data_IF_541560206791
#
_entry.id   IF_541560206791
#
_cell.length_a   1.000
_cell.length_b   1.000
_cell.length_c   1.000
_cell.angle_alpha   90.00
_cell.angle_beta   90.00
_cell.angle_gamma   90.00
#
_symmetry.space_group_name_H-M   'P 1'
#
loop_
_entity.id
_entity.type
_entity.pdbx_description
1 polymer ?
#
# COMPACT_ATOMS: atom_id res chain seq x y z
N UNK A 1 76.61 -15.45 1.57
CA UNK A 1 75.76 -14.44 1.76
C UNK A 1 74.80 -13.81 1.00
N UNK A 2 73.86 -13.80 0.61
CA UNK A 2 72.87 -13.28 -0.24
C UNK A 2 72.84 -11.85 -0.08
N UNK A 3 72.89 -10.89 -0.94
CA UNK A 3 72.36 -9.01 -1.17
C UNK A 3 70.51 -9.33 -1.03
N UNK A 4 70.41 -8.91 0.02
CA UNK A 4 68.83 -8.45 -0.18
C UNK A 4 68.72 -7.22 -1.20
N UNK A 5 68.59 -7.12 -2.19
CA UNK A 5 68.27 -6.24 -3.24
C UNK A 5 66.97 -5.13 -2.63
N UNK A 6 67.47 -4.05 -2.60
CA UNK A 6 66.58 -3.21 -2.17
C UNK A 6 66.00 -3.08 -3.28
N UNK A 7 64.47 -2.55 -2.96
CA UNK A 7 63.43 -2.35 -3.47
C UNK A 7 64.00 -0.56 -4.40
N UNK A 8 63.44 -0.62 -5.85
CA UNK A 8 63.48 0.78 -6.42
C UNK A 8 62.33 1.75 -6.26
N UNK A 9 62.51 3.37 -5.89
CA UNK A 9 61.58 3.91 -5.67
C UNK A 9 60.18 3.75 -6.40
N UNK A 10 60.47 3.69 -7.68
CA UNK A 10 58.96 3.14 -8.52
C UNK A 10 58.08 2.17 -7.70
N UNK A 11 58.86 0.64 -7.09
CA UNK A 11 58.69 -0.39 -6.70
C UNK A 11 58.18 -0.08 -5.29
N UNK A 12 58.54 0.83 -4.86
CA UNK A 12 57.30 1.16 -3.51
C UNK A 12 55.90 1.87 -3.62
N UNK A 13 56.60 2.93 -4.90
CA UNK A 13 54.86 3.57 -5.14
C UNK A 13 53.76 2.83 -5.51
N UNK A 14 54.47 1.55 -6.52
CA UNK A 14 53.44 1.05 -6.86
C UNK A 14 52.99 -0.07 -5.78
N UNK A 15 53.63 -0.47 -4.88
CA UNK A 15 53.64 -1.54 -3.34
C UNK A 15 52.44 -0.45 -2.82
N UNK A 16 52.66 0.48 -2.74
CA UNK A 16 51.69 1.59 -1.74
C UNK A 16 50.48 1.55 -2.46
N UNK A 17 50.79 1.88 -3.75
CA UNK A 17 49.19 2.17 -4.18
C UNK A 17 48.59 0.82 -4.92
N UNK A 18 49.00 -0.45 -4.62
CA UNK A 18 48.21 -1.95 -4.41
C UNK A 18 47.59 -1.86 -3.03
N UNK A 19 48.26 -1.08 -1.88
CA UNK A 19 48.32 -1.66 -0.90
C UNK A 19 46.87 -0.53 -0.29
N UNK A 20 46.76 0.90 -0.95
CA UNK A 20 45.34 1.85 -1.06
C UNK A 20 44.61 1.26 -2.16
N UNK A 21 44.62 0.35 -3.08
CA UNK A 21 43.76 -0.17 -3.97
C UNK A 21 43.06 -1.54 -2.93
N UNK A 22 44.05 -2.13 -2.27
CA UNK A 22 43.44 -3.32 -1.36
C UNK A 22 42.39 -2.54 -0.52
N UNK A 23 42.81 -1.75 0.25
CA UNK A 23 42.52 -1.22 1.48
C UNK A 23 40.53 -0.16 0.97
N UNK A 24 41.03 0.23 -0.19
CA UNK A 24 39.68 1.08 -1.12
C UNK A 24 38.47 -0.51 -1.29
N UNK A 25 38.94 -1.93 -1.57
CA UNK A 25 38.53 -2.61 -2.19
C UNK A 25 38.17 -3.26 -0.89
N UNK A 26 38.57 -3.29 0.06
CA UNK A 26 38.25 -3.95 1.47
C UNK A 26 37.00 -2.98 2.14
N UNK A 27 36.89 -1.64 1.98
CA UNK A 27 35.89 -0.74 2.64
C UNK A 27 34.72 -0.59 1.79
N UNK A 28 34.88 -0.58 0.55
CA UNK A 28 33.76 -0.81 -0.77
C UNK A 28 33.47 -2.76 -0.15
N UNK A 29 33.93 -3.29 -0.03
CA UNK A 29 33.19 -4.79 0.39
C UNK A 29 32.37 -4.43 1.60
N UNK A 30 33.71 -4.18 2.85
CA UNK A 30 32.88 -3.47 4.14
C UNK A 30 31.43 -2.86 4.09
N UNK A 31 31.36 -1.83 3.63
CA UNK A 31 30.38 -0.88 2.95
C UNK A 31 29.23 -1.79 2.32
N UNK A 32 29.51 -2.38 1.40
CA UNK A 32 28.68 -3.23 0.59
C UNK A 32 28.13 -4.66 1.53
N UNK A 33 28.84 -5.35 2.57
CA UNK A 33 28.52 -6.29 3.36
C UNK A 33 27.58 -5.69 4.39
N UNK A 34 28.43 -4.53 5.41
CA UNK A 34 27.55 -3.89 6.00
C UNK A 34 25.93 -3.29 5.85
N UNK A 35 25.62 -2.68 4.31
CA UNK A 35 24.38 -2.55 4.39
C UNK A 35 23.58 -3.60 3.75
N UNK A 36 24.04 -4.84 3.18
CA UNK A 36 23.54 -6.30 3.45
C UNK A 36 23.12 -6.86 4.27
N UNK A 37 23.52 -6.38 5.40
CA UNK A 37 23.26 -6.85 7.15
C UNK A 37 22.39 -5.89 8.06
N UNK A 38 22.23 -4.32 7.37
CA UNK A 38 21.43 -4.08 7.88
C UNK A 38 19.88 -3.99 8.16
N UNK A 39 19.35 -4.43 9.88
CA UNK A 39 18.05 -4.77 9.42
C UNK A 39 17.44 -3.57 9.26
N UNK A 40 16.31 -3.79 8.74
CA UNK A 40 15.10 -2.50 8.65
C UNK A 40 13.94 -2.60 9.15
N UNK A 41 13.19 -1.47 8.66
CA UNK A 41 11.81 -1.06 8.76
C UNK A 41 11.69 -0.75 6.99
N UNK A 42 10.94 -1.04 7.02
CA UNK A 42 10.15 -0.43 5.08
C UNK A 42 8.80 0.51 5.57
N UNK A 43 9.18 0.77 4.80
CA UNK A 43 7.92 2.03 4.57
C UNK A 43 7.38 2.07 3.37
N UNK A 44 6.14 2.07 3.31
CA UNK A 44 5.10 2.01 2.03
C UNK A 44 4.14 3.14 2.41
N UNK A 45 4.09 4.09 1.53
CA UNK A 45 3.40 5.67 1.15
C UNK A 45 2.14 5.34 0.70
N UNK A 46 0.98 4.80 0.79
CA UNK A 46 -0.58 4.56 0.26
C UNK A 46 -0.68 6.37 0.43
N UNK A 47 -0.53 6.80 -0.68
CA UNK A 47 -0.72 8.66 -0.79
C UNK A 47 -1.44 9.01 -2.18
N UNK A 48 -2.77 9.57 -2.17
CA UNK A 48 -3.86 10.01 -2.93
C UNK A 48 -4.24 8.49 -3.54
N UNK A 49 -5.03 8.49 -4.90
CA UNK A 49 -6.13 7.52 -5.24
C UNK A 49 -5.36 6.25 -5.48
N UNK A 50 -5.61 4.97 -5.05
CA UNK A 50 -5.05 3.52 -5.19
C UNK A 50 -5.60 3.14 -6.93
N UNK A 51 -4.68 3.36 -7.76
CA UNK A 51 -5.04 3.57 -9.49
C UNK A 51 -4.74 2.05 -9.93
N UNK A 52 -3.57 1.98 -9.32
CA UNK A 52 -2.55 0.86 -9.73
C UNK A 52 -2.05 0.15 -9.34
N UNK A 53 -0.95 -0.86 -9.04
CA UNK A 53 -0.28 -1.90 -8.47
C UNK A 53 0.67 -1.59 -7.44
N UNK A 54 1.11 -0.23 -7.55
CA UNK A 54 2.24 -0.29 -7.72
C UNK A 54 2.78 -0.35 -5.59
N UNK A 55 1.52 -0.43 -4.87
CA UNK A 55 1.76 -0.57 -2.94
C UNK A 55 1.66 -2.57 -2.91
N UNK A 56 1.09 -3.16 -3.82
CA UNK A 56 1.03 -4.62 -4.03
C UNK A 56 2.54 -4.97 -4.68
N UNK A 57 3.41 -4.07 -5.43
CA UNK A 57 4.72 -4.48 -6.02
C UNK A 57 5.64 -4.08 -4.38
N UNK A 58 5.68 -3.02 -4.33
CA UNK A 58 5.92 -2.62 -2.77
C UNK A 58 5.72 -3.66 -1.24
N UNK A 59 4.70 -3.90 -1.41
CA UNK A 59 4.82 -4.83 -0.05
C UNK A 59 5.45 -6.10 -0.74
N UNK A 60 4.97 -6.58 -1.75
CA UNK A 60 5.72 -7.70 -2.65
C UNK A 60 7.35 -7.98 -2.29
N UNK A 61 7.61 -6.89 -2.62
CA UNK A 61 9.46 -6.28 -2.54
C UNK A 61 9.54 -6.96 -0.79
N UNK A 62 8.64 -6.04 -0.49
CA UNK A 62 8.99 -6.31 1.12
C UNK A 62 9.18 -7.63 1.76
N UNK A 63 8.13 -8.02 1.17
CA UNK A 63 8.21 -9.82 1.66
C UNK A 63 9.26 -9.87 1.31
N UNK A 64 10.07 -10.43 0.20
CA UNK A 64 11.03 -10.98 -0.35
C UNK A 64 12.44 -10.44 -0.09
N UNK A 65 12.50 -8.83 0.79
CA UNK A 65 13.93 -8.79 1.30
C UNK A 65 13.92 -9.09 2.57
N UNK A 66 15.41 -10.12 2.74
CA UNK A 66 15.53 -10.78 4.22
C UNK A 66 15.95 -9.66 5.13
N UNK A 67 15.91 -8.58 4.84
CA UNK A 67 16.66 -7.41 5.48
C UNK A 67 15.86 -6.38 6.11
N UNK A 68 14.61 -6.35 5.52
CA UNK A 68 13.43 -5.80 6.03
C UNK A 68 12.48 -6.71 7.22
N UNK A 69 12.67 -6.20 7.95
CA UNK A 69 12.09 -7.37 9.58
C UNK A 69 10.72 -6.91 9.75
N UNK A 70 10.41 -5.61 9.52
CA UNK A 70 8.95 -4.87 9.66
C UNK A 70 8.44 -3.80 8.43
N UNK A 71 7.21 -3.65 8.47
CA UNK A 71 6.92 -2.41 7.60
C UNK A 71 5.60 -1.69 8.34
N UNK A 72 6.05 -0.54 8.43
CA UNK A 72 4.66 0.42 8.12
C UNK A 72 4.65 1.06 7.01
N UNK A 73 2.89 1.19 7.01
CA UNK A 73 2.34 1.50 6.12
C UNK A 73 1.67 3.03 6.37
N UNK A 74 2.37 4.20 5.62
CA UNK A 74 1.63 5.36 5.68
C UNK A 74 0.68 5.38 4.85
N UNK A 75 -0.79 5.51 5.64
CA UNK A 75 -1.91 5.89 4.40
C UNK A 75 -2.73 7.12 4.68
N UNK A 76 -2.46 7.98 3.63
CA UNK A 76 -3.13 9.08 3.11
C UNK A 76 -3.47 9.20 1.63
N UNK A 77 -5.38 8.44 1.58
CA UNK A 77 -5.61 8.20 0.89
C UNK A 77 -7.32 8.19 0.67
N UNK A 78 -8.02 8.80 -0.18
CA UNK A 78 -9.56 8.81 -0.04
C UNK A 78 -10.30 7.00 -0.90
N UNK A 79 -8.65 6.09 -1.01
CA UNK A 79 -9.48 4.93 -1.74
C UNK A 79 -8.97 4.93 -2.79
N UNK A 80 -9.63 4.64 -3.92
CA UNK A 80 -9.37 4.23 -5.48
C UNK A 80 -10.43 3.03 -5.96
N UNK A 81 -9.65 2.55 -7.07
CA UNK A 81 -10.21 1.64 -7.71
C UNK A 81 -10.26 -0.16 -6.84
N UNK A 82 -11.25 -0.61 -7.33
CA UNK A 82 -12.05 -1.90 -6.30
C UNK A 82 -10.22 -2.75 -6.67
N UNK A 83 -9.80 -3.38 -8.10
CA UNK A 83 -8.65 -3.96 -8.10
C UNK A 83 -7.50 -4.08 -7.64
N UNK A 84 -7.07 -2.47 -7.80
CA UNK A 84 -6.08 -2.35 -6.92
C UNK A 84 -5.65 -2.11 -5.37
N UNK A 85 -7.36 -1.87 -5.18
CA UNK A 85 -7.17 -1.59 -3.51
C UNK A 85 -7.38 -3.52 -2.97
N UNK A 86 -7.93 -4.11 -3.93
CA UNK A 86 -7.92 -5.68 -3.46
C UNK A 86 -6.62 -6.45 -3.50
N UNK A 87 -5.66 -6.30 -4.36
CA UNK A 87 -4.24 -6.60 -4.87
C UNK A 87 -3.57 -5.90 -3.55
N UNK A 88 -3.44 -4.76 -3.66
CA UNK A 88 -2.59 -4.82 -2.56
C UNK A 88 -3.04 -5.06 -1.16
N UNK A 89 -4.28 -4.83 -0.26
CA UNK A 89 -4.47 -5.30 0.61
C UNK A 89 -4.38 -7.14 0.64
N UNK A 90 -4.67 -7.92 -0.26
CA UNK A 90 -4.04 -9.09 -0.51
C UNK A 90 -2.59 -9.43 -0.13
N UNK A 91 -1.62 -8.89 -0.91
CA UNK A 91 -0.05 -8.78 -0.28
C UNK A 91 0.43 -8.20 0.46
N UNK A 92 -0.46 -7.14 1.01
CA UNK A 92 -0.18 -6.68 2.33
C UNK A 92 -0.65 -8.07 3.63
N UNK A 93 -1.40 -8.75 2.91
CA UNK A 93 -1.86 -9.81 3.86
C UNK A 93 -1.15 -10.95 3.82
N UNK A 94 -0.62 -11.34 2.83
CA UNK A 94 0.58 -12.09 2.77
C UNK A 94 1.64 -12.06 3.24
N UNK A 95 2.13 -10.60 3.31
CA UNK A 95 3.87 -9.60 3.78
C UNK A 95 3.17 -9.68 5.67
N UNK A 96 1.73 -9.78 6.04
CA UNK A 96 1.60 -9.56 7.49
C UNK A 96 1.46 -11.05 7.89
N UNK A 97 1.44 -11.98 7.18
CA UNK A 97 1.58 -13.35 7.35
C UNK A 97 3.24 -13.91 7.96
N UNK A 98 3.95 -12.85 7.44
CA UNK A 98 5.43 -13.43 7.64
C UNK A 98 6.49 -12.78 8.17
N UNK A 99 5.85 -11.08 8.08
CA UNK A 99 6.58 -9.75 8.74
C UNK A 99 5.84 -8.60 9.60
N UNK A 100 6.05 -8.37 10.48
CA UNK A 100 4.53 -7.26 11.52
C UNK A 100 4.82 -6.17 10.08
N UNK A 101 3.04 -5.92 10.46
CA UNK A 101 2.43 -4.73 9.37
C UNK A 101 1.82 -3.51 10.42
N UNK A 102 2.55 -2.51 10.30
CA UNK A 102 1.78 -1.64 11.40
C UNK A 102 1.16 -0.58 10.28
N UNK A 103 0.22 0.13 10.42
CA UNK A 103 -0.21 1.17 9.59
C UNK A 103 -0.68 2.18 10.47
N UNK A 104 -0.03 3.60 9.85
CA UNK A 104 -1.05 4.65 10.35
C UNK A 104 -1.77 5.60 9.37
N UNK A 105 -2.39 6.29 9.95
CA UNK A 105 -3.80 7.10 9.16
C UNK A 105 -3.23 8.45 9.40
N UNK A 106 -3.15 9.05 7.76
CA UNK A 106 -2.85 10.30 7.94
C UNK A 106 -3.57 11.25 8.26
N UNK A 107 -4.25 11.72 6.92
CA UNK A 107 -5.69 13.15 6.95
C UNK A 107 -6.27 12.07 6.48
N UNK A 108 -6.95 11.28 5.51
CA UNK A 108 -7.47 10.03 4.92
C UNK A 108 -7.06 8.79 4.88
N UNK A 109 -7.77 8.18 5.17
CA UNK A 109 -7.43 6.61 4.94
C UNK A 109 -8.93 5.84 5.19
N UNK A 110 -9.93 6.12 4.03
CA UNK A 110 -11.36 6.16 3.62
C UNK A 110 -11.57 5.01 2.71
N UNK A 111 -12.35 4.28 2.23
CA UNK A 111 -12.98 3.14 1.16
C UNK A 111 -11.65 2.37 1.16
N UNK A 112 -11.44 1.88 -0.55
CA UNK A 112 -10.60 1.02 -0.97
C UNK A 112 -9.02 1.35 0.78
N UNK A 113 -8.64 2.28 0.63
CA UNK A 113 -7.32 2.38 1.39
C UNK A 113 -7.60 1.91 3.56
N UNK A 114 -8.87 2.12 3.34
CA UNK A 114 -9.58 1.73 4.55
C UNK A 114 -9.23 0.13 4.63
N UNK A 115 -9.90 -0.37 3.31
CA UNK A 115 -9.53 -2.00 3.10
C UNK A 115 -8.43 -2.13 3.15
N UNK A 116 -6.98 -1.73 2.79
CA UNK A 116 -5.91 -2.34 2.25
C UNK A 116 -5.67 -1.87 3.70
N UNK A 117 -5.63 -0.76 4.64
CA UNK A 117 -5.23 -0.63 6.13
C UNK A 117 -5.53 -1.73 7.33
N UNK A 118 -6.54 -2.67 6.89
CA UNK A 118 -7.14 -4.02 7.55
C UNK A 118 -5.95 -4.74 7.35
N UNK A 119 -5.09 -4.98 6.23
CA UNK A 119 -4.03 -6.25 6.05
C UNK A 119 -2.77 -6.14 6.84
N UNK A 120 -3.15 -6.00 8.59
CA UNK A 120 -2.11 -5.27 9.25
C UNK A 120 -2.41 -5.86 10.47
N UNK A 121 -0.91 -6.16 11.49
CA UNK A 121 -1.41 -6.35 12.62
C UNK A 121 -1.89 -5.50 13.97
N UNK A 122 -1.45 -3.56 13.60
CA UNK A 122 -2.23 -2.72 14.06
C UNK A 122 -2.37 -1.80 13.63
N UNK A 123 -3.22 -0.93 13.72
CA UNK A 123 -3.94 0.32 13.44
C UNK A 123 -3.77 1.50 14.07
N UNK A 124 -2.65 2.33 13.73
CA UNK A 124 -3.24 3.98 14.29
C UNK A 124 -4.08 4.73 13.27
N UNK A 125 -4.89 5.27 13.77
CA UNK A 125 -5.22 7.50 13.53
C UNK A 125 -5.01 8.49 14.22
N UNK A 126 -4.73 9.55 13.46
CA UNK A 126 -4.86 10.31 14.29
C UNK A 126 -6.26 10.71 14.97
N UNK A 127 -6.56 11.42 15.95
CA UNK A 127 -8.19 11.93 16.20
C UNK A 127 -8.46 12.34 14.92
N UNK A 128 -8.58 12.96 14.04
CA UNK A 128 -9.18 13.52 13.00
C UNK A 128 -9.14 13.28 12.07
N UNK A 129 -8.72 12.05 11.56
CA UNK A 129 -8.65 11.18 10.59
C UNK A 129 -9.62 11.22 9.82
N UNK A 130 -10.05 11.26 8.53
CA UNK A 130 -11.24 10.77 7.98
C UNK A 130 -10.79 9.40 7.77
N UNK A 131 -11.92 8.36 8.18
CA UNK A 131 -11.77 6.96 7.69
C UNK A 131 -13.33 6.41 7.86
N UNK A 132 -13.16 5.07 7.47
CA UNK A 132 -14.02 4.09 7.05
C UNK A 132 -14.98 4.42 5.99
N UNK A 133 -15.52 4.74 5.31
CA UNK A 133 -16.22 5.46 3.61
C UNK A 133 -16.68 3.70 3.34
N UNK A 134 -16.88 2.82 3.98
CA UNK A 134 -17.01 1.51 3.19
C UNK A 134 -18.44 1.13 2.43
N UNK A 135 -17.97 1.42 1.41
CA UNK A 135 -18.67 1.61 -0.18
C UNK A 135 -17.73 1.36 -1.25
N UNK A 136 -18.96 0.91 -2.16
CA UNK A 136 -18.06 0.24 -3.50
C UNK A 136 -19.47 1.71 -4.39
N UNK A 137 -18.92 2.32 -5.42
CA UNK A 137 -20.05 2.94 -6.50
C UNK A 137 -19.40 2.54 -7.92
N UNK A 138 -20.49 2.52 -8.35
CA UNK A 138 -20.07 3.07 -10.35
C UNK A 138 -20.63 4.03 -10.48
N UNK A 139 -20.29 4.73 -11.82
CA UNK A 139 -20.62 6.09 -11.93
C UNK A 139 -20.97 5.61 -13.30
N UNK A 140 -21.98 5.95 -14.38
CA UNK A 140 -22.43 6.52 -16.02
C UNK A 140 -22.99 7.60 -16.12
N UNK A 141 -21.97 8.60 -17.05
CA UNK A 141 -22.81 9.59 -17.39
C UNK A 141 -23.51 9.88 -18.59
N UNK A 142 -24.46 10.07 -18.81
CA UNK A 142 -24.87 9.70 -20.23
C UNK A 142 -25.23 11.30 -20.52
N UNK A 143 -24.67 11.80 -21.86
CA UNK A 143 -24.95 12.72 -22.40
C UNK A 143 -26.30 12.59 -23.77
N UNK A 144 -27.34 11.59 -23.53
CA UNK A 144 -28.32 11.38 -24.64
C UNK A 144 -29.25 12.01 -24.86
N UNK A 145 -29.68 13.20 -23.90
CA UNK A 145 -30.31 14.29 -24.09
C UNK A 145 -29.87 15.79 -24.31
N UNK A 146 -28.21 15.74 -24.11
CA UNK A 146 -27.67 16.71 -24.55
C UNK A 146 -27.42 16.35 -26.13
N UNK A 147 -27.45 15.19 -26.57
CA UNK A 147 -26.96 15.28 -28.31
C UNK A 147 -28.26 15.21 -28.94
N UNK A 148 -29.05 14.66 -28.09
CA UNK A 148 -30.81 14.81 -29.15
C UNK A 148 -30.81 16.07 -28.95
N UNK A 149 -31.03 17.14 -27.96
CA UNK A 149 -30.83 18.66 -27.73
C UNK A 149 -30.26 19.55 -29.11
N UNK A 150 -29.00 19.25 -29.30
CA UNK A 150 -28.31 19.47 -30.51
C UNK A 150 -28.44 18.90 -31.80
N UNK A 151 -29.48 17.80 -32.27
CA UNK A 151 -29.90 17.09 -33.40
C UNK A 151 -29.03 16.38 -33.83
N UNK A 152 -27.84 15.47 -32.87
CA UNK A 152 -26.81 13.92 -32.94
C UNK A 152 -27.89 13.32 -32.80
N UNK A 153 -27.68 12.50 -34.20
CA UNK A 153 -28.57 11.49 -34.47
C UNK A 153 -27.02 10.01 -34.04
N UNK A 154 -27.15 8.93 -33.33
CA UNK A 154 -25.69 8.02 -32.76
C UNK A 154 -26.44 6.67 -33.10
N UNK A 155 -26.29 6.10 -34.35
CA UNK A 155 -27.05 4.75 -35.05
C UNK A 155 -25.24 3.67 -34.46
N UNK A 156 -26.04 3.01 -33.52
CA UNK A 156 -25.11 1.43 -32.98
C UNK A 156 -25.22 0.18 -33.51
N UNK A 157 -24.84 -0.86 -33.92
CA UNK A 157 -24.27 -2.09 -34.14
C UNK A 157 -23.73 -2.71 -33.36
N UNK A 158 -24.25 -3.67 -31.77
CA UNK A 158 -23.45 -4.00 -31.16
C UNK A 158 -23.44 -5.91 -31.43
N UNK A 159 -22.35 -6.44 -31.21
CA UNK A 159 -22.47 -8.05 -31.04
C UNK A 159 -23.32 -8.80 -30.09
N UNK A 160 -24.04 -7.85 -29.16
CA UNK A 160 -24.86 -8.32 -28.34
C UNK A 160 -25.42 -7.35 -27.30
N UNK A 161 -26.28 -7.60 -26.26
CA UNK A 161 -26.73 -6.25 -25.87
C UNK A 161 -25.93 -5.58 -24.70
N UNK A 162 -25.01 -6.08 -23.76
CA UNK A 162 -23.93 -5.34 -22.85
C UNK A 162 -22.69 -5.09 -24.17
N UNK A 163 -22.54 -4.99 -24.97
CA UNK A 163 -21.41 -4.76 -25.51
C UNK A 163 -21.08 -3.30 -25.75
N UNK A 164 -21.96 -2.16 -25.64
CA UNK A 164 -21.86 -0.62 -25.09
C UNK A 164 -22.43 -0.36 -23.75
N UNK A 165 -22.03 -1.48 -22.87
CA UNK A 165 -22.55 -0.96 -21.41
C UNK A 165 -21.55 0.33 -21.07
N UNK A 166 -21.90 1.05 -20.34
CA UNK A 166 -21.14 2.63 -20.23
C UNK A 166 -21.19 3.60 -21.52
N UNK A 167 -22.17 3.40 -22.26
CA UNK A 167 -22.38 4.29 -23.55
C UNK A 167 -22.34 5.66 -23.32
N UNK A 168 -21.62 6.78 -23.39
CA UNK A 168 -21.90 7.91 -23.15
C UNK A 168 -23.33 9.20 -23.87
N UNK A 169 -23.86 7.46 -24.75
CA UNK A 169 -24.84 8.82 -25.58
C UNK A 169 -26.26 8.11 -25.68
N UNK A 170 -26.27 7.15 -24.66
CA UNK A 170 -27.28 6.51 -24.24
C UNK A 170 -27.67 6.23 -22.53
N UNK A 171 -28.45 6.25 -21.78
CA UNK A 171 -29.36 6.42 -20.54
C UNK A 171 -28.93 4.30 -20.42
N UNK A 172 -28.40 4.34 -19.63
CA UNK A 172 -28.43 2.26 -18.64
C UNK A 172 -29.85 1.84 -19.10
N UNK A 173 -29.85 0.58 -20.22
CA UNK A 173 -31.38 0.27 -19.76
C UNK A 173 -31.82 -0.02 -18.88
N UNK A 174 -32.99 -1.14 -18.55
CA UNK A 174 -33.20 -1.50 -17.36
C UNK A 174 -32.75 -2.98 -16.82
N UNK A 175 -32.65 -3.74 -17.41
CA UNK A 175 -31.36 -4.85 -17.47
C UNK A 175 -30.09 -4.67 -17.45
N UNK A 176 -29.45 -3.40 -17.98
CA UNK A 176 -28.06 -3.00 -17.41
C UNK A 176 -28.12 -2.34 -16.13
N UNK A 177 -29.31 -2.05 -15.87
CA UNK A 177 -29.03 -1.12 -14.49
C UNK A 177 -28.95 -1.58 -13.27
N UNK A 178 -30.19 -2.82 -13.31
CA UNK A 178 -30.01 -4.29 -12.66
C UNK A 178 -28.54 -5.00 -12.52
N UNK A 179 -28.19 -5.22 -13.44
CA UNK A 179 -26.42 -6.05 -13.34
C UNK A 179 -25.90 -4.98 -12.86
N UNK A 180 -26.03 -3.74 -13.34
CA UNK A 180 -24.92 -3.04 -12.57
C UNK A 180 -25.31 -2.56 -11.06
N UNK A 181 -26.31 -2.94 -10.33
CA UNK A 181 -26.43 -2.87 -9.28
C UNK A 181 -25.98 -4.39 -8.41
N UNK A 182 -25.91 -5.14 -9.67
CA UNK A 182 -25.84 -6.56 -8.42
C UNK A 182 -24.44 -6.31 -8.36
N UNK A 183 -23.76 -6.20 -8.98
CA UNK A 183 -22.41 -5.67 -9.11
C UNK A 183 -21.45 -4.75 -8.72
N UNK A 184 -22.46 -3.61 -8.07
CA UNK A 184 -21.92 -2.84 -6.83
C UNK A 184 -22.29 -3.25 -5.05
N UNK A 185 -23.53 -4.54 -5.49
CA UNK A 185 -23.92 -4.72 -3.93
C UNK A 185 -22.98 -6.16 -4.00
N UNK A 186 -22.50 -7.28 -5.06
CA UNK A 186 -21.50 -8.20 -4.52
C UNK A 186 -20.14 -7.92 -4.60
N UNK A 187 -19.89 -6.62 -5.00
CA UNK A 187 -18.37 -6.21 -4.77
C UNK A 187 -18.44 -5.42 -3.31
N UNK A 188 -19.41 -4.91 -2.83
CA UNK A 188 -19.80 -4.59 -1.51
C UNK A 188 -19.33 -5.49 -0.27
N UNK A 189 -20.15 -6.49 -0.97
CA UNK A 189 -20.04 -8.22 0.51
C UNK A 189 -18.71 -8.62 0.04
N UNK A 190 -18.40 -8.42 -0.80
CA UNK A 190 -16.89 -8.63 -0.76
C UNK A 190 -16.05 -7.48 -0.32
N UNK A 191 -15.88 -6.66 0.05
CA UNK A 191 -15.36 -5.45 0.49
C UNK A 191 -15.89 -5.58 2.18
N UNK A 192 -16.75 -5.94 2.73
CA UNK A 192 -17.01 -6.15 3.79
C UNK A 192 -16.17 -7.77 4.27
N UNK A 193 -16.47 -8.54 3.57
CA UNK A 193 -15.90 -10.29 4.00
C UNK A 193 -14.13 -9.84 4.35
N UNK A 194 -13.81 -9.00 3.54
CA UNK A 194 -12.63 -8.98 3.60
C UNK A 194 -12.00 -8.28 4.66
N UNK A 195 -12.56 -7.34 4.89
CA UNK A 195 -12.58 -6.72 6.16
C UNK A 195 -12.92 -7.45 7.39
N UNK A 196 -14.07 -8.20 7.46
CA UNK A 196 -14.17 -9.69 8.53
C UNK A 196 -13.00 -10.28 8.72
N UNK A 197 -12.30 -10.46 7.89
CA UNK A 197 -11.09 -11.81 7.91
C UNK A 197 -10.02 -11.08 8.23
N UNK A 198 -10.03 -10.01 8.08
CA UNK A 198 -8.84 -9.18 8.22
C UNK A 198 -8.51 -8.73 9.68
N UNK A 199 -9.92 -8.00 10.25
CA UNK A 199 -9.97 -7.99 11.74
C UNK A 199 -11.62 -8.29 12.01
N UNK A 200 -11.78 -9.50 12.66
CA UNK A 200 -12.60 -9.89 12.82
C UNK A 200 -13.27 -9.46 14.22
N UNK A 201 -12.46 -8.40 15.11
CA UNK A 201 -12.48 -7.84 16.51
C UNK A 201 -13.75 -6.75 16.20
N UNK A 202 -13.89 -6.24 14.91
CA UNK A 202 -15.00 -4.97 14.66
C UNK A 202 -16.03 -5.35 15.00
N UNK A 203 -16.37 -4.17 15.87
CA UNK A 203 -18.43 -3.93 16.26
C UNK A 203 -19.12 -3.47 15.43
N UNK A 204 -19.77 -3.79 15.08
CA UNK A 204 -20.92 -3.08 14.45
C UNK A 204 -20.83 -2.90 13.18
N UNK A 205 -19.79 -3.65 12.06
CA UNK A 205 -19.25 -3.03 10.97
C UNK A 205 -20.93 -2.87 9.89
N UNK A 206 -22.06 -3.69 10.22
CA UNK A 206 -22.84 -3.67 9.46
C UNK A 206 -23.90 -1.72 9.44
N UNK A 207 -23.96 -1.76 10.55
CA UNK A 207 -23.79 0.11 10.61
C UNK A 207 -23.50 0.71 9.95
N UNK A 208 -21.80 0.77 9.18
CA UNK A 208 -20.71 1.48 8.83
C UNK A 208 -20.98 0.82 6.75
N UNK A 209 -21.84 0.56 6.53
CA UNK A 209 -22.63 0.17 5.40
C UNK A 209 -22.96 0.87 4.44
N UNK A 210 -23.36 1.87 4.43
CA UNK A 210 -24.11 3.21 3.96
C UNK A 210 -22.90 4.44 3.36
N UNK A 211 -21.50 4.11 3.66
CA UNK A 211 -20.92 4.40 2.95
C UNK A 211 -20.27 5.64 3.68
N UNK A 212 -20.79 6.21 4.76
CA UNK A 212 -20.46 7.28 5.16
C UNK A 212 -19.03 7.31 5.86
N UNK A 213 -17.92 8.13 5.87
CA UNK A 213 -16.80 8.17 6.71
C UNK A 213 -17.29 8.93 8.14
N UNK A 214 -16.12 8.47 8.97
CA UNK A 214 -16.38 8.60 10.28
C UNK A 214 -14.56 9.45 10.73
N UNK A 215 -14.69 10.14 12.25
CA UNK A 215 -13.54 10.29 12.09
C UNK A 215 -12.27 9.21 12.60
N UNK A 216 -11.28 9.24 13.70
CA UNK A 216 -10.26 8.60 13.91
C UNK A 216 -10.54 7.86 15.60
N UNK A 217 -11.35 9.04 15.78
CA UNK A 217 -11.54 9.06 17.52
C UNK A 217 -13.06 8.35 17.40
N UNK A 218 -14.27 8.51 16.66
CA UNK A 218 -15.18 7.97 16.68
C UNK A 218 -14.67 6.29 16.12
N UNK A 219 -13.85 5.64 15.30
CA UNK A 219 -13.27 5.02 14.77
C UNK A 219 -12.50 3.78 16.09
N UNK A 220 -12.66 4.20 16.90
CA UNK A 220 -11.63 3.63 18.41
C UNK A 220 -13.10 2.69 18.99
N UNK A 221 -14.25 2.84 18.91
CA UNK A 221 -15.63 2.35 19.81
C UNK A 221 -15.75 1.02 18.67
N UNK A 222 -15.91 1.69 17.61
CA UNK A 222 -16.20 -0.15 15.98
C UNK A 222 -14.65 -1.11 16.23
N UNK A 223 -13.41 -0.18 16.97
CA UNK A 223 -12.23 -0.72 16.89
C UNK A 223 -12.28 -1.13 14.67
N UNK A 224 -12.19 -0.21 14.21
CA UNK A 224 -11.70 -0.13 13.19
C UNK A 224 -10.33 0.48 13.04
N UNK A 225 -9.57 1.05 14.11
CA UNK A 225 -8.54 1.72 14.56
C UNK A 225 -8.30 0.74 15.78
N UNK A 226 -6.59 0.61 16.40
CA UNK A 226 -6.52 0.29 17.14
C UNK A 226 -5.96 1.03 18.83
N UNK A 227 -5.09 2.33 17.84
CA UNK A 227 -5.11 3.46 18.84
C UNK A 227 -4.89 4.89 17.84
N UNK A 228 -5.14 5.69 18.72
CA UNK A 228 -5.09 7.06 18.52
C UNK A 228 -3.49 7.39 18.80
N UNK A 229 -2.84 7.65 17.02
CA UNK A 229 -0.94 8.15 17.52
C UNK A 229 -1.02 8.42 15.88
N UNK A 230 0.28 8.26 15.56
CA UNK A 230 1.36 8.85 14.35
C UNK A 230 1.75 8.72 14.00
N UNK A 231 3.10 8.74 12.98
CA UNK A 231 3.90 7.61 12.35
C UNK A 231 4.89 7.32 13.53
N UNK A 232 5.18 8.25 14.71
CA UNK A 232 6.52 7.74 15.41
C UNK A 232 6.06 6.30 15.91
N UNK A 233 4.84 6.66 16.62
CA UNK A 233 4.24 5.32 17.62
C UNK A 233 4.00 3.91 16.54
N UNK A 234 3.56 4.36 15.07
CA UNK A 234 3.92 3.32 14.43
C UNK A 234 5.06 2.80 14.00
N UNK A 235 5.69 3.43 14.28
CA UNK A 235 7.38 2.78 13.79
C UNK A 235 7.81 1.83 15.01
N UNK A 236 7.36 2.46 16.73
CA UNK A 236 8.09 1.70 17.73
C UNK A 236 7.24 0.82 17.92
N UNK A 237 5.86 0.42 17.51
CA UNK A 237 5.35 -0.37 17.38
C UNK A 237 5.66 -1.42 16.19
N UNK A 238 5.65 -1.22 15.44
CA UNK A 238 6.66 -2.07 14.23
C UNK A 238 7.59 -2.64 14.75
N UNK A 239 8.70 -2.00 15.61
CA UNK A 239 10.68 -2.26 15.84
C UNK A 239 9.06 -3.38 17.04
N UNK A 240 8.47 -2.62 17.88
CA UNK A 240 8.12 -4.31 18.98
C UNK A 240 7.72 -5.29 18.55
N UNK A 241 6.74 -5.64 17.68
CA UNK A 241 6.28 -6.50 16.88
C UNK A 241 6.96 -7.67 16.38
N UNK A 242 8.35 -6.62 15.94
CA UNK A 242 9.71 -7.37 14.84
C UNK A 242 10.98 -7.66 16.23
N UNK A 243 10.61 -7.50 17.63
CA UNK A 243 11.46 -7.97 18.73
C UNK A 243 13.00 -7.19 18.02
N UNK A 244 12.64 -5.70 17.55
CA UNK A 244 13.48 -4.65 17.50
C UNK A 244 14.23 -4.13 18.70
N UNK A 245 15.66 -3.78 18.70
CA UNK A 245 16.24 -2.59 20.03
C UNK A 245 16.20 -1.42 19.00
N UNK A 246 15.79 -0.65 19.86
CA UNK A 246 16.25 1.07 19.81
C UNK A 246 17.72 1.19 18.96
N UNK A 247 17.75 1.79 17.78
CA UNK A 247 18.95 1.94 16.84
C UNK A 247 19.45 0.53 16.57
N UNK A 248 18.89 -0.33 16.41
CA UNK A 248 19.08 -1.91 16.15
C UNK A 248 19.12 -1.99 14.24
N UNK A 249 18.04 -0.72 13.62
CA UNK A 249 17.49 -1.20 12.63
C UNK A 249 17.35 0.69 11.92
N UNK A 250 17.44 0.28 10.68
CA UNK A 250 17.61 1.83 10.01
C UNK A 250 15.86 1.71 9.23
N UNK A 251 15.05 2.97 8.94
CA UNK A 251 13.63 2.78 8.33
C UNK A 251 14.45 3.15 7.00
N UNK A 252 13.85 2.57 5.90
CA UNK A 252 13.90 3.27 4.42
C UNK A 252 12.32 2.79 3.73
N UNK A 253 12.31 3.75 3.47
CA UNK A 253 10.97 3.82 2.03
C UNK A 253 11.25 2.61 1.26
N UNK A 254 10.36 2.26 0.56
CA UNK A 254 10.44 1.37 -0.33
C UNK A 254 9.42 1.99 -1.58
N UNK A 255 10.12 2.46 -2.27
CA UNK A 255 10.15 3.01 -3.85
C UNK A 255 10.06 2.16 -4.89
N UNK A 256 9.12 1.78 -5.47
CA UNK A 256 9.05 1.28 -7.01
C UNK A 256 10.00 1.87 -8.10
#
# INVERSE_FOLDING_TARGET
>A
MARKRKRTAGQRYLMWAIVALLVLAALFYAGDWYSKYTTRIGVIRVSGSIDDFTYADQAYDALRDPNIKAVVVVVDSPGGTVQASFETEAMLRELNMKKPVVVTMGEYAASGAYLVSTASDYIFARSATVTAGLGVIAVWVSYENKWKGEGIEYYRWTSGEMKDLWAPYRSPTPEESVELQSLVDNLMNDVIARIKINRPQIVNIDELRDGSTIWGYEALPYRLVDEIGDYEGALYKAAELADLEEGSYTVVELTS
#
